data_IF_894869235884
#
_entry.id   IF_894869235884
#
_cell.length_a   1.000
_cell.length_b   1.000
_cell.length_c   1.000
_cell.angle_alpha   90.00
_cell.angle_beta   90.00
_cell.angle_gamma   90.00
#
_symmetry.space_group_name_H-M   'P 1'
#
loop_
_entity.id
_entity.type
_entity.pdbx_description
1 polymer ?
#
# COMPACT_ATOMS: atom_id res chain seq x y z
N UNK A 1 18.60 -39.92 -30.36
CA UNK A 1 16.98 -39.66 -30.42
C UNK A 1 16.93 -38.51 -29.48
N UNK A 2 16.76 -37.26 -30.54
CA UNK A 2 16.15 -36.22 -29.53
C UNK A 2 15.39 -36.00 -29.14
N UNK A 3 14.51 -36.30 -28.14
CA UNK A 3 13.39 -35.79 -27.91
C UNK A 3 12.73 -34.46 -27.72
N UNK A 4 11.77 -33.95 -29.07
CA UNK A 4 11.09 -32.50 -28.83
C UNK A 4 10.79 -32.26 -27.66
N UNK A 5 11.36 -31.51 -26.57
CA UNK A 5 10.71 -30.83 -25.59
C UNK A 5 9.39 -29.87 -26.31
N UNK A 6 8.27 -31.00 -25.91
CA UNK A 6 6.88 -30.51 -25.69
C UNK A 6 6.83 -28.98 -24.68
N UNK A 7 6.48 -28.08 -25.74
CA UNK A 7 6.29 -26.56 -25.07
C UNK A 7 4.83 -27.27 -24.44
N UNK A 8 4.97 -26.65 -23.30
CA UNK A 8 3.56 -26.41 -22.35
C UNK A 8 3.20 -25.62 -22.61
N UNK A 9 1.90 -25.53 -23.03
CA UNK A 9 0.67 -24.50 -23.53
C UNK A 9 0.16 -23.98 -21.60
N UNK A 10 1.08 -23.12 -21.67
CA UNK A 10 0.23 -22.40 -20.57
C UNK A 10 -1.32 -21.80 -20.67
N UNK A 11 -1.39 -21.26 -21.89
CA UNK A 11 -3.06 -21.03 -22.31
C UNK A 11 -4.01 -22.08 -21.92
N UNK A 12 -3.59 -23.22 -22.59
CA UNK A 12 -4.50 -23.92 -22.13
C UNK A 12 -4.68 -24.57 -20.92
N UNK A 13 -3.79 -24.45 -19.85
CA UNK A 13 -3.48 -24.85 -18.48
C UNK A 13 -4.65 -23.77 -17.90
N UNK A 14 -4.18 -22.28 -18.10
CA UNK A 14 -5.53 -21.00 -17.70
C UNK A 14 -6.35 -21.78 -17.79
N UNK A 15 -6.74 -21.75 -18.63
CA UNK A 15 -7.95 -22.55 -19.22
C UNK A 15 -9.04 -23.38 -18.31
N UNK A 16 -8.48 -24.48 -18.10
CA UNK A 16 -8.21 -25.55 -17.58
C UNK A 16 -8.36 -25.13 -16.55
N UNK A 17 -7.39 -24.45 -15.91
CA UNK A 17 -7.62 -24.05 -13.86
C UNK A 17 -8.91 -23.25 -13.82
N UNK A 18 -9.34 -22.27 -14.49
CA UNK A 18 -10.55 -21.36 -14.40
C UNK A 18 -12.02 -22.36 -14.38
N UNK A 19 -11.86 -23.59 -15.16
CA UNK A 19 -13.21 -24.25 -14.86
C UNK A 19 -13.11 -25.65 -14.34
N UNK A 20 -11.96 -25.63 -13.02
CA UNK A 20 -11.89 -26.96 -11.75
C UNK A 20 -12.95 -27.22 -10.99
N UNK A 21 -13.38 -28.08 -11.23
CA UNK A 21 -14.67 -28.74 -10.54
C UNK A 21 -14.16 -29.20 -8.58
N UNK A 22 -12.87 -29.36 -8.69
CA UNK A 22 -12.32 -29.73 -7.43
C UNK A 22 -11.04 -29.16 -7.55
N UNK A 23 -10.85 -27.69 -6.80
CA UNK A 23 -9.68 -27.22 -6.90
C UNK A 23 -8.51 -27.12 -5.71
N UNK A 24 -9.07 -27.97 -4.22
CA UNK A 24 -8.44 -28.33 -3.29
C UNK A 24 -7.67 -29.85 -3.60
N UNK A 25 -8.59 -30.93 -4.47
CA UNK A 25 -7.93 -31.78 -4.65
C UNK A 25 -6.84 -31.87 -5.72
N UNK A 26 -7.38 -30.95 -6.60
CA UNK A 26 -5.81 -30.63 -7.72
C UNK A 26 -4.76 -30.35 -6.97
N UNK A 27 -5.05 -29.50 -6.29
CA UNK A 27 -3.50 -28.55 -6.19
C UNK A 27 -2.93 -29.85 -5.46
N UNK A 28 -3.82 -30.64 -3.99
CA UNK A 28 -3.22 -31.64 -3.32
C UNK A 28 -2.48 -32.89 -4.05
N UNK A 29 -2.81 -32.82 -4.99
CA UNK A 29 -2.50 -34.02 -6.59
C UNK A 29 -1.32 -33.50 -7.02
N UNK A 30 -1.24 -32.39 -7.16
CA UNK A 30 0.13 -31.65 -7.94
C UNK A 30 1.26 -31.49 -6.40
N UNK A 31 0.87 -31.85 -5.43
CA UNK A 31 1.66 -31.15 -4.29
C UNK A 31 2.42 -32.89 -4.00
N UNK A 32 1.52 -33.89 -4.15
CA UNK A 32 1.83 -35.57 -3.47
C UNK A 32 2.52 -35.95 -4.83
N UNK A 33 2.68 -34.99 -5.75
CA UNK A 33 3.60 -36.01 -7.27
C UNK A 33 4.75 -34.83 -7.18
N UNK A 34 4.98 -34.00 -6.31
CA UNK A 34 5.66 -32.91 -6.77
C UNK A 34 7.40 -33.61 -7.01
N UNK A 35 7.49 -34.77 -7.02
CA UNK A 35 8.67 -35.14 -7.35
C UNK A 35 8.94 -35.33 -9.23
N UNK A 36 7.92 -35.69 -9.75
CA UNK A 36 7.41 -35.12 -10.97
C UNK A 36 7.89 -34.13 -12.04
N UNK A 37 7.42 -32.99 -11.18
CA UNK A 37 7.63 -31.45 -11.74
C UNK A 37 8.69 -30.83 -11.65
N UNK A 38 9.48 -30.13 -12.34
CA UNK A 38 10.38 -28.86 -11.96
C UNK A 38 10.18 -28.07 -11.17
N UNK A 39 10.93 -27.53 -10.49
CA UNK A 39 10.15 -26.18 -9.54
C UNK A 39 9.85 -25.12 -10.11
N UNK A 40 10.43 -24.94 -11.36
CA UNK A 40 9.89 -23.38 -11.85
C UNK A 40 8.54 -23.83 -12.36
N UNK A 41 8.47 -25.22 -13.08
CA UNK A 41 7.07 -25.59 -13.99
C UNK A 41 5.56 -25.22 -12.29
N UNK A 42 5.69 -26.25 -11.37
CA UNK A 42 5.23 -25.97 -10.08
C UNK A 42 4.61 -24.94 -9.80
N UNK A 43 5.80 -23.76 -9.90
CA UNK A 43 5.45 -22.46 -9.31
C UNK A 43 5.04 -21.54 -10.60
N UNK A 44 4.66 -21.78 -11.36
CA UNK A 44 4.13 -21.17 -12.71
C UNK A 44 2.20 -22.42 -12.34
N UNK A 45 2.20 -23.49 -11.99
CA UNK A 45 1.25 -24.22 -11.45
C UNK A 45 0.45 -23.17 -10.58
N UNK A 46 1.45 -23.63 -9.50
CA UNK A 46 0.21 -22.75 -7.84
C UNK A 46 0.38 -21.19 -8.75
N UNK A 47 1.06 -20.54 -9.31
CA UNK A 47 0.41 -18.99 -9.49
C UNK A 47 -0.32 -19.10 -10.25
N UNK A 48 -0.54 -20.06 -11.55
CA UNK A 48 -2.24 -20.19 -12.06
C UNK A 48 -3.16 -20.25 -11.12
N UNK A 49 -2.87 -21.41 -10.30
CA UNK A 49 -3.72 -22.04 -9.40
C UNK A 49 -4.51 -20.82 -8.63
N UNK A 50 -3.51 -19.87 -8.02
CA UNK A 50 -3.90 -18.77 -7.35
C UNK A 50 -4.34 -17.52 -7.89
N UNK A 51 -3.97 -17.56 -8.86
CA UNK A 51 -4.80 -16.32 -9.95
C UNK A 51 -6.49 -16.70 -10.10
N UNK A 52 -6.90 -17.94 -10.80
CA UNK A 52 -8.18 -19.05 -11.15
C UNK A 52 -9.01 -18.76 -10.07
N UNK A 53 -8.54 -19.46 -8.96
CA UNK A 53 -8.45 -19.94 -7.27
C UNK A 53 -8.80 -19.00 -6.05
N UNK A 54 -9.00 -17.57 -6.23
CA UNK A 54 -8.37 -16.65 -5.52
C UNK A 54 -9.35 -16.74 -4.34
N UNK A 55 -10.88 -17.29 -4.32
CA UNK A 55 -11.25 -16.99 -3.35
C UNK A 55 -10.84 -18.26 -2.47
N UNK A 56 -10.61 -18.95 -3.15
CA UNK A 56 -10.10 -20.34 -2.30
C UNK A 56 -8.56 -20.55 -1.09
N UNK A 57 -8.39 -19.88 -2.56
CA UNK A 57 -6.79 -19.60 -1.30
C UNK A 57 -6.50 -18.49 -0.74
N UNK A 58 -7.56 -17.47 -0.41
CA UNK A 58 -8.22 -16.53 0.99
C UNK A 58 -9.02 -17.56 1.49
N UNK A 59 -9.75 -18.33 1.58
CA UNK A 59 -10.70 -18.83 2.81
C UNK A 59 -9.54 -19.91 3.18
N UNK A 60 -9.31 -20.40 2.74
CA UNK A 60 -8.79 -21.79 3.16
C UNK A 60 -7.06 -21.41 3.65
N UNK A 61 -6.45 -22.08 4.29
CA UNK A 61 -5.22 -21.63 4.63
C UNK A 61 -3.69 -22.76 3.98
N UNK A 62 -3.93 -22.69 2.56
CA UNK A 62 -3.09 -23.35 1.31
C UNK A 62 -1.57 -23.44 2.02
N UNK A 63 -1.48 -22.14 2.72
CA UNK A 63 0.40 -21.95 2.94
C UNK A 63 0.52 -23.38 3.97
N UNK A 64 -0.64 -24.07 4.60
CA UNK A 64 -0.08 -24.98 5.53
C UNK A 64 -0.38 -26.28 4.68
N UNK A 65 -0.94 -26.86 3.57
CA UNK A 65 -0.46 -27.36 1.92
C UNK A 65 0.66 -27.34 1.32
N UNK A 66 1.20 -26.22 0.92
CA UNK A 66 2.34 -25.75 0.48
C UNK A 66 3.29 -26.10 1.72
N UNK A 67 3.54 -26.45 3.09
CA UNK A 67 4.51 -26.73 3.89
C UNK A 67 4.86 -27.93 3.66
N UNK A 68 4.37 -28.57 2.51
CA UNK A 68 4.29 -30.27 2.72
C UNK A 68 5.49 -30.22 1.06
N UNK A 69 6.14 -28.79 0.95
CA UNK A 69 6.55 -28.88 -0.36
C UNK A 69 8.24 -28.97 -0.18
N UNK A 70 8.67 -30.00 -0.89
CA UNK A 70 10.04 -30.65 -0.82
C UNK A 70 11.47 -29.50 -0.82
N UNK A 71 12.41 -29.60 0.24
CA UNK A 71 13.20 -28.57 0.15
C UNK A 71 14.12 -27.57 -0.76
N UNK A 72 13.99 -28.78 -1.94
CA UNK A 72 14.25 -28.70 -3.41
C UNK A 72 13.61 -27.42 -4.39
N UNK A 73 12.12 -27.03 -3.59
CA UNK A 73 11.35 -26.50 -4.60
C UNK A 73 11.52 -24.71 -3.83
N UNK A 74 12.50 -24.70 -4.18
CA UNK A 74 13.37 -23.29 -3.52
C UNK A 74 12.22 -21.94 -4.12
N UNK A 75 12.18 -21.26 -5.86
CA UNK A 75 10.87 -20.70 -6.23
C UNK A 75 9.82 -21.10 -6.08
N UNK A 76 9.02 -22.25 -5.75
CA UNK A 76 7.70 -22.18 -5.89
C UNK A 76 7.60 -21.74 -3.95
N UNK A 77 8.52 -22.30 -3.06
CA UNK A 77 8.41 -22.31 -1.81
C UNK A 77 8.58 -20.48 -1.35
N UNK A 78 9.14 -19.54 -2.44
CA UNK A 78 9.71 -18.35 -2.03
C UNK A 78 8.32 -17.49 -2.73
N UNK A 79 7.97 -17.94 -3.82
CA UNK A 79 6.66 -17.36 -4.78
C UNK A 79 5.47 -17.45 -3.95
N UNK A 80 4.93 -18.77 -3.12
CA UNK A 80 4.35 -19.37 -1.87
C UNK A 80 4.75 -17.74 -1.00
N UNK A 81 5.82 -18.09 -0.16
CA UNK A 81 6.06 -16.84 0.98
C UNK A 81 5.34 -15.28 -0.17
N UNK A 82 6.08 -15.29 -0.69
CA UNK A 82 5.74 -13.86 -1.18
C UNK A 82 4.86 -13.64 -1.37
N UNK A 83 3.74 -14.40 -1.90
CA UNK A 83 2.17 -13.78 -2.11
C UNK A 83 1.29 -14.21 -0.48
N UNK A 84 1.30 -14.82 0.17
CA UNK A 84 0.98 -15.06 1.44
C UNK A 84 0.97 -13.87 2.23
N UNK A 85 2.72 -13.61 2.42
CA UNK A 85 3.56 -11.94 3.27
C UNK A 85 2.56 -10.83 2.81
N UNK A 86 2.32 -10.72 1.64
CA UNK A 86 2.03 -10.02 0.72
C UNK A 86 0.15 -9.65 0.96
N UNK A 87 -0.56 -10.71 1.02
CA UNK A 87 -1.99 -10.81 1.42
C UNK A 87 -1.97 -10.52 2.79
N UNK A 88 -1.00 -11.26 3.86
CA UNK A 88 -0.84 -10.45 5.19
C UNK A 88 -0.82 -9.28 5.31
N UNK A 89 -0.11 -8.41 5.06
CA UNK A 89 0.15 -7.02 4.59
C UNK A 89 -0.66 -6.17 4.65
N UNK A 90 -1.17 -6.62 3.03
CA UNK A 90 -2.25 -5.68 2.56
C UNK A 90 -3.53 -5.72 3.44
N UNK A 91 -3.67 -7.13 3.83
CA UNK A 91 -5.22 -7.58 5.05
C UNK A 91 -4.90 -5.96 6.23
N UNK A 92 -4.00 -5.91 6.82
CA UNK A 92 -2.96 -5.26 7.91
C UNK A 92 -3.99 -3.75 7.84
N UNK A 93 -3.36 -3.35 5.95
CA UNK A 93 -3.36 -1.98 5.87
C UNK A 93 -4.98 -1.56 5.45
N UNK A 94 -5.69 -2.63 5.11
CA UNK A 94 -7.44 -2.57 4.41
C UNK A 94 -7.97 -2.21 6.30
N UNK A 95 -7.23 -3.15 7.26
CA UNK A 95 -7.53 -2.59 8.84
C UNK A 95 -7.62 -1.28 9.07
N UNK A 96 -6.51 -0.66 9.12
CA UNK A 96 -5.94 1.08 9.25
C UNK A 96 -7.03 2.07 8.43
N UNK A 97 -6.94 1.29 7.03
CA UNK A 97 -8.48 2.20 6.04
C UNK A 97 -9.82 1.99 6.62
N UNK A 98 -10.12 1.00 7.11
CA UNK A 98 -11.93 0.82 8.05
C UNK A 98 -11.57 1.56 8.38
N UNK A 99 -10.49 1.86 9.78
CA UNK A 99 -10.19 2.42 10.88
C UNK A 99 -10.41 4.07 10.61
N UNK A 100 -9.78 4.38 9.89
CA UNK A 100 -9.56 5.85 9.27
C UNK A 100 -11.51 6.45 8.61
N UNK A 101 -11.53 5.18 8.11
CA UNK A 101 -12.81 5.34 7.33
C UNK A 101 -13.97 5.75 8.58
N UNK A 102 -14.14 5.33 9.84
CA UNK A 102 -14.59 5.58 11.67
C UNK A 102 -14.46 6.93 11.47
N UNK A 103 -13.47 7.61 11.01
CA UNK A 103 -13.05 8.84 11.37
C UNK A 103 -13.43 9.61 10.71
N UNK A 104 -13.42 9.48 9.38
CA UNK A 104 -13.26 10.72 8.22
C UNK A 104 -14.76 10.17 7.49
N UNK A 105 -15.59 10.88 8.36
CA UNK A 105 -16.89 10.74 7.03
C UNK A 105 -17.30 11.69 6.41
N UNK A 106 -16.93 11.20 5.14
CA UNK A 106 -17.25 11.61 3.60
C UNK A 106 -17.43 10.47 2.61
N UNK A 107 -18.44 10.85 2.29
CA UNK A 107 -19.27 9.35 1.34
C UNK A 107 -18.68 10.13 -0.26
N UNK A 108 -18.49 11.36 -0.64
CA UNK A 108 -17.76 11.58 -1.94
C UNK A 108 -16.63 10.96 -2.04
N UNK A 109 -15.66 10.81 -0.91
CA UNK A 109 -14.53 10.46 -0.92
C UNK A 109 -14.17 8.94 -0.97
N UNK A 110 -15.39 8.69 -0.20
CA UNK A 110 -15.43 6.65 0.06
C UNK A 110 -15.82 5.99 -1.24
N UNK A 111 -16.35 6.56 -1.83
CA UNK A 111 -17.17 6.33 -3.23
C UNK A 111 -15.79 6.40 -4.52
N UNK A 112 -14.81 6.93 -4.15
CA UNK A 112 -13.62 7.27 -5.41
C UNK A 112 -12.85 5.99 -5.26
N UNK A 113 -12.13 5.33 -6.35
CA UNK A 113 -11.15 4.28 -6.25
C UNK A 113 -9.58 4.53 -5.37
N UNK A 114 -9.10 3.43 -5.47
CA UNK A 114 -8.17 3.47 -4.08
C UNK A 114 -6.72 4.98 -4.53
N UNK A 115 -6.62 5.18 -5.96
CA UNK A 115 -5.63 6.15 -6.59
C UNK A 115 -6.23 7.83 -5.84
N UNK A 116 -7.63 7.51 -6.65
CA UNK A 116 -8.25 8.74 -6.70
C UNK A 116 -8.49 9.31 -4.81
N UNK A 117 -8.78 8.55 -3.97
CA UNK A 117 -8.47 8.37 -2.76
C UNK A 117 -7.55 9.29 -2.07
N UNK A 118 -6.27 8.69 -2.37
CA UNK A 118 -4.99 8.82 -2.37
C UNK A 118 -4.36 10.48 -2.41
N UNK A 119 -4.90 10.73 -3.84
CA UNK A 119 -4.46 11.94 -4.32
C UNK A 119 -5.51 13.02 -3.91
N UNK A 120 -6.90 12.59 -3.34
CA UNK A 120 -7.93 13.36 -2.71
C UNK A 120 -7.02 13.94 -1.14
N UNK A 121 -6.34 12.77 -0.35
CA UNK A 121 -5.61 12.77 0.75
C UNK A 121 -4.32 13.51 0.96
N UNK A 122 -3.93 13.56 -0.58
CA UNK A 122 -2.63 14.64 -0.55
C UNK A 122 -2.73 16.05 -1.09
N UNK A 123 -3.70 16.23 -1.33
CA UNK A 123 -4.59 17.73 -1.64
C UNK A 123 -5.16 17.95 -0.48
N UNK A 124 -5.65 17.12 0.11
CA UNK A 124 -6.55 17.79 1.73
C UNK A 124 -5.02 18.35 2.28
N UNK A 125 -4.18 17.45 2.53
CA UNK A 125 -2.92 17.23 3.11
C UNK A 125 -2.54 18.98 3.01
N UNK A 126 -2.11 18.84 1.52
CA UNK A 126 -1.67 20.35 1.39
C UNK A 126 -2.37 21.87 1.89
N UNK A 127 -3.76 21.53 1.86
CA UNK A 127 -4.71 22.57 1.95
C UNK A 127 -4.31 22.59 3.57
N UNK A 128 -4.28 21.62 3.73
CA UNK A 128 -4.35 21.84 5.89
C UNK A 128 -2.72 22.82 6.13
N UNK A 129 -2.05 22.32 5.24
CA UNK A 129 -0.44 22.94 5.51
C UNK A 129 -0.30 24.47 5.28
N UNK A 130 -1.32 24.97 4.59
CA UNK A 130 -1.08 26.12 3.88
C UNK A 130 -2.06 26.82 4.67
N UNK A 131 -3.12 26.39 5.47
CA UNK A 131 -3.42 27.21 6.87
C UNK A 131 -2.67 27.73 7.63
N UNK A 132 -1.13 27.00 7.59
CA UNK A 132 -0.28 27.49 8.92
C UNK A 132 0.68 27.74 8.42
N UNK A 133 1.21 27.68 7.24
CA UNK A 133 2.19 27.64 6.38
C UNK A 133 1.80 27.88 4.73
N UNK A 134 1.85 28.82 3.86
CA UNK A 134 1.83 29.33 2.86
C UNK A 134 2.65 29.79 1.74
N UNK A 135 4.49 29.61 3.05
CA UNK A 135 5.56 29.13 2.09
C UNK A 135 5.98 27.84 1.49
N UNK A 136 5.10 26.59 2.58
CA UNK A 136 5.83 25.73 1.93
C UNK A 136 7.00 25.24 2.27
N UNK A 137 7.80 26.25 3.41
CA UNK A 137 8.89 26.08 3.98
C UNK A 137 8.46 24.68 5.24
N UNK A 138 7.26 24.34 5.61
CA UNK A 138 6.85 22.85 6.50
C UNK A 138 6.97 23.33 7.71
N UNK A 139 8.08 22.95 8.59
CA UNK A 139 7.88 23.17 10.69
C UNK A 139 8.76 24.53 11.38
N UNK A 140 9.39 25.40 9.56
CA UNK A 140 10.09 26.63 9.69
C UNK A 140 8.87 27.56 9.63
N UNK A 141 8.32 27.23 8.63
CA UNK A 141 6.93 28.48 8.17
C UNK A 141 6.01 28.78 9.67
N UNK A 142 5.35 27.39 9.78
CA UNK A 142 4.71 26.86 11.27
C UNK A 142 4.98 28.04 12.41
N UNK A 143 6.47 27.86 12.45
CA UNK A 143 7.20 28.35 14.05
C UNK A 143 7.25 29.86 13.89
N UNK A 144 7.25 30.49 12.37
CA UNK A 144 7.55 31.49 11.96
C UNK A 144 5.78 31.93 11.82
N UNK A 145 4.73 31.39 11.43
CA UNK A 145 3.39 31.90 11.45
C UNK A 145 3.05 32.01 13.45
N UNK A 146 3.32 31.21 13.91
CA UNK A 146 3.03 30.92 14.82
C UNK A 146 3.79 31.81 15.97
N UNK A 147 5.34 32.48 15.35
CA UNK A 147 5.67 33.56 16.38
C UNK A 147 5.03 35.11 16.10
N UNK A 148 4.39 35.38 15.33
CA UNK A 148 3.53 36.42 14.95
C UNK A 148 3.01 36.43 16.11
N UNK A 149 2.03 35.51 16.99
CA UNK A 149 1.28 35.93 18.14
C UNK A 149 2.19 36.30 19.40
N UNK A 150 3.21 36.56 19.21
CA UNK A 150 4.42 37.41 19.75
C UNK A 150 4.24 39.25 20.24
N UNK A 151 3.46 39.54 19.46
CA UNK A 151 3.62 40.67 18.67
C UNK A 151 2.48 41.68 19.14
N UNK A 152 3.10 42.98 20.11
CA UNK A 152 1.50 43.32 20.63
C UNK A 152 0.79 43.63 19.91
N UNK A 153 -0.45 44.07 20.47
CA UNK A 153 -2.02 44.17 19.86
C UNK A 153 -2.52 43.68 18.77
N UNK A 154 -2.61 42.12 18.78
CA UNK A 154 -2.24 41.44 17.62
C UNK A 154 -3.93 40.99 17.25
N UNK A 155 -4.83 41.62 17.68
CA UNK A 155 -6.43 40.98 17.52
C UNK A 155 -6.36 40.08 15.96
N UNK A 156 -5.88 41.05 15.60
CA UNK A 156 -6.54 41.01 14.15
C UNK A 156 -5.29 39.38 13.47
N UNK A 157 -3.94 38.94 13.85
CA UNK A 157 -3.75 38.04 13.47
C UNK A 157 -4.05 36.63 14.59
N UNK A 158 -4.74 37.03 15.62
CA UNK A 158 -5.48 36.02 16.33
C UNK A 158 -6.58 35.76 16.31
N UNK A 159 -7.47 36.39 15.31
CA UNK A 159 -8.10 36.54 14.80
C UNK A 159 -8.44 35.04 13.36
N UNK A 160 -7.55 35.16 12.72
CA UNK A 160 -6.71 34.50 11.29
C UNK A 160 -6.30 33.41 12.37
N UNK A 161 -5.57 33.08 13.20
CA UNK A 161 -5.21 32.26 14.09
C UNK A 161 -6.76 31.05 14.16
N UNK A 162 -7.34 31.88 15.11
CA UNK A 162 -8.91 30.95 15.23
C UNK A 162 -9.55 30.51 13.90
N UNK A 163 -9.73 31.27 13.11
CA UNK A 163 -10.18 31.06 11.53
C UNK A 163 -9.40 29.76 11.23
N UNK A 164 -8.03 29.80 10.88
CA UNK A 164 -7.67 28.63 10.20
C UNK A 164 -7.66 27.90 11.15
N UNK A 165 -7.70 27.97 12.55
CA UNK A 165 -8.03 26.24 13.14
C UNK A 165 -9.56 25.39 12.78
N UNK A 166 -10.55 26.70 12.82
CA UNK A 166 -12.09 26.48 12.95
C UNK A 166 -11.85 26.15 10.95
N UNK A 167 -11.60 26.44 10.67
CA UNK A 167 -11.35 25.72 8.78
C UNK A 167 -11.40 24.66 8.84
N UNK A 168 -9.91 23.90 9.52
CA UNK A 168 -9.61 23.30 9.81
C UNK A 168 -9.98 21.63 10.26
N UNK A 169 -10.51 22.18 11.25
CA UNK A 169 -11.53 21.20 12.02
C UNK A 169 -12.73 21.10 10.95
N UNK A 170 -12.86 21.94 10.33
CA UNK A 170 -14.48 21.70 9.53
C UNK A 170 -13.58 20.73 8.20
N UNK A 171 -12.79 20.73 7.52
CA UNK A 171 -12.09 20.16 6.70
C UNK A 171 -11.83 18.62 6.95
N UNK A 172 -11.53 18.21 8.58
CA UNK A 172 -11.67 16.98 8.54
C UNK A 172 -12.79 16.23 9.58
N UNK A 173 -13.93 17.09 10.17
CA UNK A 173 -14.85 16.83 11.33
C UNK A 173 -14.12 16.50 12.67
N UNK A 174 -15.27 16.96 13.45
CA UNK A 174 -14.44 16.70 14.70
C UNK A 174 -13.93 14.99 15.74
N UNK A 175 -14.75 14.27 14.59
CA UNK A 175 -14.81 13.21 14.70
C UNK A 175 -13.52 12.96 14.58
N UNK A 176 -12.71 13.16 13.66
CA UNK A 176 -11.46 12.77 13.29
C UNK A 176 -10.31 13.10 14.71
N UNK A 177 -10.56 14.35 15.19
CA UNK A 177 -9.76 14.61 16.61
C UNK A 177 -9.88 13.83 17.54
N UNK A 178 -11.12 13.61 17.60
CA UNK A 178 -11.56 12.65 19.10
C UNK A 178 -11.39 11.18 18.64
N UNK A 179 -11.15 10.77 17.94
CA UNK A 179 -11.27 9.08 17.79
C UNK A 179 -9.56 8.77 17.52
N UNK A 180 -8.97 10.09 17.08
CA UNK A 180 -7.26 9.88 16.77
C UNK A 180 -7.00 10.80 18.09
N UNK A 181 -7.06 10.47 19.27
CA UNK A 181 -6.86 11.46 20.03
C UNK A 181 -6.07 12.62 19.90
N UNK A 182 -6.27 13.72 18.91
CA UNK A 182 -6.26 14.85 19.40
C UNK A 182 -7.19 15.80 19.82
N UNK A 183 -6.31 16.70 21.08
CA UNK A 183 -7.18 17.49 21.78
C UNK A 183 -7.53 18.75 21.53
N UNK A 184 -8.90 19.24 21.64
CA UNK A 184 -8.90 20.23 20.73
C UNK A 184 -9.38 20.92 22.09
N UNK A 185 -9.56 22.22 21.65
CA UNK A 185 -9.75 23.28 22.65
C UNK A 185 -10.81 24.26 22.22
N UNK A 186 -12.11 24.37 23.16
CA UNK A 186 -13.10 25.55 23.06
C UNK A 186 -11.95 26.88 22.36
N UNK A 187 -13.02 27.77 21.81
CA UNK A 187 -12.68 29.40 21.79
C UNK A 187 -12.24 29.77 23.29
N UNK A 188 -13.01 29.65 24.32
CA UNK A 188 -13.11 30.32 25.40
C UNK A 188 -11.71 29.17 26.61
N UNK A 189 -11.97 28.19 26.46
CA UNK A 189 -10.27 27.52 26.86
C UNK A 189 -9.00 28.16 25.91
N UNK A 190 -9.11 27.93 24.58
CA UNK A 190 -7.77 28.42 23.87
C UNK A 190 -7.48 30.31 24.44
N UNK A 191 -8.82 30.63 24.46
CA UNK A 191 -8.43 32.50 25.17
C UNK A 191 -7.78 32.65 26.09
N UNK A 192 -7.82 31.47 26.85
CA UNK A 192 -7.69 31.81 28.80
C UNK A 192 -6.13 31.31 28.56
N UNK A 193 -5.80 30.64 27.52
CA UNK A 193 -4.17 30.69 27.55
C UNK A 193 -3.16 32.09 27.63
N UNK A 194 -1.79 31.53 27.87
CA UNK A 194 -1.13 32.17 27.81
C UNK A 194 -0.08 32.36 26.09
N UNK A 195 0.14 33.30 25.60
CA UNK A 195 0.77 33.17 24.52
C UNK A 195 1.37 32.14 24.01
N UNK A 196 2.50 31.82 25.13
CA UNK A 196 3.54 30.80 25.15
C UNK A 196 2.63 29.71 25.05
N UNK A 197 1.63 29.59 25.71
CA UNK A 197 0.36 27.87 25.24
C UNK A 197 0.21 27.94 24.15
N UNK A 198 -0.96 28.91 24.20
CA UNK A 198 -1.55 29.14 22.52
C UNK A 198 -0.70 28.33 21.38
N UNK A 199 0.76 29.06 21.31
CA UNK A 199 2.04 28.67 20.58
C UNK A 199 2.14 27.27 20.50
N UNK A 200 2.43 26.56 21.91
CA UNK A 200 2.94 25.05 22.16
C UNK A 200 1.23 24.64 21.53
N UNK A 201 0.39 24.78 21.40
CA UNK A 201 -0.79 24.54 21.27
C UNK A 201 -1.01 24.19 19.57
N UNK A 202 -0.91 25.30 19.02
CA UNK A 202 -1.07 25.22 17.55
C UNK A 202 0.04 24.22 16.92
N UNK A 203 1.16 24.89 17.60
CA UNK A 203 2.45 23.37 16.92
C UNK A 203 2.39 21.97 17.66
N UNK A 204 1.61 21.91 18.35
CA UNK A 204 1.17 20.14 18.73
C UNK A 204 -0.12 19.75 17.95
N UNK A 205 -0.94 20.53 17.90
CA UNK A 205 -1.94 20.66 17.04
C UNK A 205 -1.70 20.29 15.28
N UNK A 206 -0.98 20.92 14.81
CA UNK A 206 -0.10 21.14 13.47
C UNK A 206 0.63 19.64 13.44
N UNK A 207 1.85 19.27 13.99
CA UNK A 207 2.33 18.23 13.96
C UNK A 207 1.31 16.61 14.24
N UNK A 208 0.40 16.88 14.96
CA UNK A 208 -0.39 15.51 15.03
C UNK A 208 -1.45 15.15 14.06
N UNK A 209 -1.49 16.38 13.18
CA UNK A 209 -2.91 16.50 11.94
C UNK A 209 -1.75 15.80 11.70
N UNK A 210 -0.70 16.78 10.88
CA UNK A 210 0.50 15.93 9.59
C UNK A 210 0.87 14.41 9.85
N UNK A 211 1.24 14.43 10.85
CA UNK A 211 1.91 13.05 11.29
C UNK A 211 0.31 11.74 10.96
N UNK A 212 -0.74 12.09 11.32
CA UNK A 212 -1.73 11.36 10.80
C UNK A 212 -1.98 11.36 10.06
N UNK A 213 -1.71 12.27 8.94
CA UNK A 213 -2.85 12.24 7.03
C UNK A 213 -1.43 11.64 6.97
N UNK A 214 0.21 12.11 7.07
CA UNK A 214 0.85 11.03 6.31
C UNK A 214 0.69 9.68 6.46
N UNK A 215 1.07 9.62 7.73
CA UNK A 215 0.69 7.80 8.30
C UNK A 215 -0.42 7.06 6.93
N UNK A 216 -1.45 7.87 6.91
CA UNK A 216 -2.44 7.19 6.10
C UNK A 216 -2.45 7.33 4.75
N UNK A 217 -2.16 8.57 4.38
CA UNK A 217 -1.22 8.80 2.87
C UNK A 217 -0.39 7.01 2.57
N UNK A 218 0.70 7.01 3.59
CA UNK A 218 1.62 6.41 3.58
C UNK A 218 1.15 4.71 3.32
N UNK A 219 0.26 4.18 4.15
CA UNK A 219 -1.05 3.51 4.02
C UNK A 219 -1.67 2.88 2.56
N UNK A 220 -2.03 4.02 1.86
CA UNK A 220 -2.68 4.27 0.47
C UNK A 220 -1.27 3.36 -0.04
N UNK A 221 -0.29 4.12 -0.19
CA UNK A 221 1.10 3.71 -1.06
C UNK A 221 1.44 2.05 -0.90
N UNK A 222 1.72 1.66 0.24
CA UNK A 222 1.61 0.20 0.58
C UNK A 222 0.69 -0.82 0.24
N UNK A 223 -0.76 -0.16 0.40
CA UNK A 223 -1.34 -0.92 -0.50
C UNK A 223 -1.52 -0.92 -1.50
N UNK A 224 -1.33 -0.16 -2.61
CA UNK A 224 -1.17 0.05 -3.66
C UNK A 224 -0.01 -0.88 -4.56
N UNK A 225 1.24 -1.04 -3.30
CA UNK A 225 2.38 -1.63 -3.44
C UNK A 225 2.41 -3.07 -3.75
N UNK A 226 1.55 -3.89 -2.45
CA UNK A 226 1.13 -5.08 -2.37
C UNK A 226 -0.21 -5.37 -3.38
N UNK A 227 -0.76 -4.74 -3.54
CA UNK A 227 -1.52 -5.03 -4.48
C UNK A 227 -1.25 -5.28 -5.73
N UNK A 228 0.17 -4.26 -6.13
CA UNK A 228 0.95 -4.41 -7.90
C UNK A 228 1.47 -5.93 -7.27
N UNK A 229 2.46 -6.04 -6.22
CA UNK A 229 3.33 -7.28 -6.16
C UNK A 229 2.19 -8.65 -5.96
N UNK A 230 1.05 -8.45 -5.33
CA UNK A 230 0.06 -9.77 -5.82
C UNK A 230 0.17 -9.83 -7.09
N UNK A 231 -0.64 -8.71 -7.98
CA UNK A 231 -1.14 -9.03 -9.44
C UNK A 231 0.56 -9.99 -9.98
N UNK A 232 1.46 -8.93 -10.24
CA UNK A 232 2.19 -9.68 -10.49
C UNK A 232 2.70 -11.13 -10.58
N UNK A 233 2.58 -11.82 -8.97
CA UNK A 233 2.56 -12.78 -8.80
C UNK A 233 1.52 -14.04 -9.45
N UNK A 234 0.71 -13.23 -9.18
CA UNK A 234 -0.64 -14.28 -10.37
C UNK A 234 -0.72 -14.01 -11.59
N UNK A 235 -0.08 -12.86 -12.00
CA UNK A 235 -0.08 -13.19 -13.87
C UNK A 235 1.66 -13.08 -14.30
N UNK A 236 1.90 -14.76 -14.36
CA UNK A 236 2.96 -14.84 -15.04
C UNK A 236 3.24 -14.93 -16.18
N UNK A 237 4.20 -13.91 -16.51
CA UNK A 237 4.77 -14.11 -18.09
C UNK A 237 5.64 -15.78 -17.94
N UNK A 238 5.11 -16.62 -19.02
CA UNK A 238 6.00 -17.32 -19.01
C UNK A 238 7.11 -17.44 -19.83
N UNK A 239 8.46 -17.03 -19.28
CA UNK A 239 9.60 -16.40 -19.83
C UNK A 239 9.99 -18.17 -20.96
N UNK A 240 9.51 -17.70 -22.39
CA UNK A 240 10.24 -18.74 -23.07
C UNK A 240 11.64 -18.39 -23.11
N UNK A 241 12.61 -19.34 -22.75
CA UNK A 241 14.14 -19.38 -22.68
C UNK A 241 14.69 -19.98 -23.87
N UNK A 242 14.72 -19.92 -25.33
CA UNK A 242 14.39 -20.71 -26.93
C UNK A 242 16.46 -20.89 -26.13
N UNK A 243 16.81 -22.27 -25.85
CA UNK A 243 18.20 -22.41 -25.20
C UNK A 243 18.53 -22.42 -27.28
N UNK A 244 17.99 -22.54 -28.24
CA UNK A 244 18.74 -22.50 -29.50
C UNK A 244 19.27 -21.41 -29.97
N UNK A 245 19.16 -20.33 -29.04
CA UNK A 245 19.96 -19.13 -29.29
C UNK A 245 21.58 -18.66 -27.98
N UNK A 246 21.66 -20.27 -27.30
CA UNK A 246 22.71 -19.92 -26.31
C UNK A 246 23.51 -20.28 -26.67
N UNK A 247 23.57 -21.11 -28.01
CA UNK A 247 25.19 -21.47 -28.60
C UNK A 247 25.67 -20.49 -29.70
N UNK A 248 25.08 -19.24 -30.19
CA UNK A 248 25.65 -18.57 -31.24
C UNK A 248 25.73 -17.29 -30.95
N UNK A 249 25.35 -16.74 -30.04
CA UNK A 249 26.01 -14.98 -29.84
C UNK A 249 26.98 -15.18 -28.80
N UNK A 250 28.59 -15.37 -30.15
CA UNK A 250 29.86 -14.66 -29.13
C UNK A 250 29.98 -13.51 -28.44
N UNK A 251 30.16 -14.01 -27.08
CA UNK A 251 31.10 -12.56 -26.38
C UNK A 251 31.28 -11.81 -26.95
N UNK A 252 31.07 -10.25 -27.51
CA UNK A 252 31.56 -9.43 -27.63
C UNK A 252 30.87 -7.54 -27.81
N UNK A 253 29.85 -7.83 -28.06
CA UNK A 253 29.07 -6.69 -28.46
C UNK A 253 27.99 -5.65 -27.17
N UNK A 254 27.83 -6.95 -26.21
CA UNK A 254 27.29 -5.86 -25.02
C UNK A 254 27.96 -5.06 -23.75
N UNK A 255 29.03 -5.06 -23.26
CA UNK A 255 29.54 -4.36 -22.56
C UNK A 255 30.02 -2.89 -23.06
N UNK A 256 29.78 -2.48 -24.65
CA UNK A 256 30.48 -1.60 -24.75
C UNK A 256 29.41 -0.26 -24.39
N UNK A 257 28.64 0.08 -24.59
CA UNK A 257 27.30 0.76 -23.95
C UNK A 257 26.91 1.00 -22.31
N UNK A 258 28.28 0.85 -21.01
CA UNK A 258 28.29 1.09 -20.04
C UNK A 258 29.82 1.98 -20.07
N UNK A 259 31.07 2.35 -20.62
CA UNK A 259 31.46 3.66 -20.70
C UNK A 259 31.48 4.13 -21.79
N UNK A 260 30.53 5.47 -22.09
CA UNK A 260 30.55 6.48 -22.06
C UNK A 260 29.68 7.54 -21.99
#
# INVERSE_FOLDING_TARGET
>A
MYMKKKNIDWTTIDNQMKNLKFPLTFIYNILKNQSKIEDYHLSLIVRFFLKNQTDISLEYPLFFLFGSLDDSFVITKKMINDFYSSLLKKHLFIQIIFKFKETYMNPIFWAKDLYSQKESLEKLLLVFKAHFDSSFTGFSGVTKFVSQLKIKNNDIIYSHVKNRLTESINIFGTDFFDKNNIKLLTSIEFDELTTENKMKFIIYYYVKVEKYMNLIINIYDLLIIYDTKIKQIISPKPIYINFNRIYSDNDSEDIHFMMD
#
